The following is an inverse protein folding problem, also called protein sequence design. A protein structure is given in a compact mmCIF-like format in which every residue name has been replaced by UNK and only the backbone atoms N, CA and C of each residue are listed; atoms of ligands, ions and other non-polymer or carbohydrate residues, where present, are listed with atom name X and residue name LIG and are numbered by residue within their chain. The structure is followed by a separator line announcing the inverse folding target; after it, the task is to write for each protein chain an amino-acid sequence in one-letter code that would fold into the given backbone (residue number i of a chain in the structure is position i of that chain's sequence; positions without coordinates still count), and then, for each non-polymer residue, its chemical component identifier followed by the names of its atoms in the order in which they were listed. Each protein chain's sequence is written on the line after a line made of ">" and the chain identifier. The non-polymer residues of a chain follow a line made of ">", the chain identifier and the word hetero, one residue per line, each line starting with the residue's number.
data_IF_691120004316
#
_entry.id   IF_691120004316
#
_cell.length_a   1.000
_cell.length_b   1.000
_cell.length_c   1.000
_cell.angle_alpha   90.00
_cell.angle_beta   90.00
_cell.angle_gamma   90.00
#
_symmetry.space_group_name_H-M   'P 1'
#
loop_
_entity.id
_entity.type
_entity.pdbx_description
1 polymer ?
#
# COMPACT_ATOMS: atom_id res chain seq x y z
N UNK A 1 3.85 21.45 12.42
CA UNK A 1 4.09 20.18 12.51
C UNK A 1 4.79 19.02 11.61
N UNK A 2 5.85 18.56 11.83
CA UNK A 2 6.63 17.74 11.62
C UNK A 2 5.44 15.81 11.24
N UNK A 3 5.44 15.31 9.85
CA UNK A 3 4.99 14.50 10.27
C UNK A 3 5.75 13.04 10.43
N UNK A 4 5.56 12.10 11.38
CA UNK A 4 6.26 10.76 11.87
C UNK A 4 6.11 10.02 11.02
N UNK A 5 6.96 9.29 10.42
CA UNK A 5 6.52 8.12 9.54
C UNK A 5 6.89 7.17 10.78
N UNK A 6 6.03 5.76 10.89
CA UNK A 6 5.97 4.90 11.29
C UNK A 6 7.27 3.76 11.37
N UNK A 7 8.44 4.05 10.38
CA UNK A 7 9.80 3.61 10.60
C UNK A 7 10.33 4.21 11.61
N UNK A 8 9.54 5.58 11.64
CA UNK A 8 10.60 6.53 12.33
C UNK A 8 10.52 6.21 14.10
N UNK A 9 9.37 5.71 14.10
CA UNK A 9 8.45 5.21 15.54
C UNK A 9 9.01 3.94 15.66
N UNK A 10 9.53 3.27 15.25
CA UNK A 10 9.87 1.37 15.18
C UNK A 10 11.16 2.15 15.22
N UNK A 11 11.89 2.81 14.68
CA UNK A 11 13.24 3.27 15.34
C UNK A 11 13.60 3.95 16.40
N UNK A 12 13.40 4.72 16.78
CA UNK A 12 12.87 5.51 18.48
C UNK A 12 12.88 4.22 19.20
N UNK A 13 11.89 3.21 18.99
CA UNK A 13 11.52 2.14 20.20
C UNK A 13 12.68 1.41 19.76
N UNK A 14 13.56 1.11 18.72
CA UNK A 14 14.67 -0.18 18.98
C UNK A 14 15.64 0.20 19.34
N UNK A 15 15.98 1.79 18.73
CA UNK A 15 17.56 2.15 19.29
C UNK A 15 17.19 3.40 19.19
N UNK A 16 17.01 4.93 20.46
CA UNK A 16 17.17 5.85 20.58
C UNK A 16 18.28 6.65 19.57
N UNK A 17 19.43 6.40 20.18
CA UNK A 17 20.86 6.81 19.28
C UNK A 17 20.57 6.72 17.72
N UNK A 18 20.93 5.53 17.51
CA UNK A 18 20.53 5.49 15.60
C UNK A 18 19.09 5.89 14.93
N UNK A 19 17.80 6.22 15.78
CA UNK A 19 16.92 7.18 15.49
C UNK A 19 16.94 8.94 15.50
N UNK A 20 18.25 9.16 16.36
CA UNK A 20 18.82 10.75 16.33
C UNK A 20 19.57 10.45 15.08
N UNK A 21 20.65 9.62 15.08
CA UNK A 21 21.44 9.66 13.51
C UNK A 21 20.80 10.08 12.25
N UNK A 22 19.34 9.19 12.41
CA UNK A 22 18.80 9.02 10.89
C UNK A 22 17.82 10.55 11.07
N UNK A 23 18.05 11.48 11.87
CA UNK A 23 17.06 12.98 11.73
C UNK A 23 18.13 13.68 11.46
N UNK A 24 19.98 13.43 11.68
CA UNK A 24 21.06 14.03 11.26
C UNK A 24 21.19 13.48 9.56
N UNK A 25 20.56 12.75 9.12
CA UNK A 25 20.42 12.57 7.84
C UNK A 25 21.47 11.45 7.62
N UNK A 26 22.04 10.76 8.55
CA UNK A 26 22.90 9.60 8.37
C UNK A 26 22.10 8.21 7.86
N UNK A 27 23.03 7.79 7.06
CA UNK A 27 22.27 6.36 6.27
C UNK A 27 22.49 5.32 7.71
N UNK A 28 21.48 4.07 7.44
CA UNK A 28 21.76 3.39 8.05
C UNK A 28 22.21 2.26 7.63
N UNK A 29 23.18 1.53 8.39
CA UNK A 29 24.20 0.26 7.58
C UNK A 29 23.21 -0.96 6.89
N UNK A 30 22.15 -1.01 7.56
CA UNK A 30 20.76 -1.98 7.05
C UNK A 30 20.21 -1.64 5.54
N UNK A 31 20.99 -0.96 4.95
CA UNK A 31 20.45 -0.44 3.39
C UNK A 31 19.82 -1.79 2.73
N UNK A 32 20.71 -2.97 2.74
CA UNK A 32 19.83 -4.35 1.94
C UNK A 32 18.47 -4.31 2.19
N UNK A 33 18.44 -4.61 3.52
CA UNK A 33 17.33 -5.05 4.25
C UNK A 33 15.92 -3.72 3.48
N UNK A 34 16.25 -2.73 4.11
CA UNK A 34 15.17 -1.56 3.67
C UNK A 34 15.35 -1.56 1.91
N UNK A 35 15.82 -2.00 1.28
CA UNK A 35 15.68 -1.86 -0.11
C UNK A 35 14.86 -3.37 -0.90
N UNK A 36 15.10 -4.48 -0.02
CA UNK A 36 14.19 -5.17 0.33
C UNK A 36 12.47 -5.30 0.24
N UNK A 37 12.78 -4.73 1.59
CA UNK A 37 11.34 -4.47 1.99
C UNK A 37 10.54 -3.35 1.25
N UNK A 38 11.39 -2.42 0.78
CA UNK A 38 10.90 -1.38 -0.08
C UNK A 38 10.44 -1.74 -1.28
N UNK A 39 10.74 -3.09 -1.86
CA UNK A 39 10.71 -3.56 -3.11
C UNK A 39 9.64 -4.82 -2.78
N UNK A 40 9.45 -5.20 -1.87
CA UNK A 40 8.22 -5.96 -1.37
C UNK A 40 6.78 -4.95 -1.21
N UNK A 41 6.77 -4.23 -0.66
CA UNK A 41 6.00 -3.16 -0.48
C UNK A 41 5.23 -2.64 -1.88
N UNK A 42 6.37 -2.31 -2.78
CA UNK A 42 5.48 -2.08 -4.17
C UNK A 42 5.50 -3.27 -5.12
N UNK A 43 6.05 -4.61 -4.64
CA UNK A 43 5.02 -5.32 -5.29
C UNK A 43 3.76 -5.62 -4.69
N UNK A 44 3.44 -5.71 -3.59
CA UNK A 44 2.20 -5.79 -2.87
C UNK A 44 1.39 -4.71 -3.13
N UNK A 45 1.63 -3.35 -3.42
CA UNK A 45 0.95 -2.50 -3.81
C UNK A 45 0.36 -2.65 -5.16
N UNK A 46 1.33 -3.06 -6.30
CA UNK A 46 0.81 -3.30 -7.29
C UNK A 46 -0.22 -4.73 -7.48
N UNK A 47 0.02 -5.59 -6.34
CA UNK A 47 -1.15 -6.74 -6.36
C UNK A 47 -2.55 -6.27 -5.53
N UNK A 48 -2.17 -5.34 -4.96
CA UNK A 48 -4.00 -4.77 -4.27
C UNK A 48 -4.41 -3.85 -5.32
N UNK A 49 -3.53 -3.39 -6.01
CA UNK A 49 -4.38 -2.30 -6.93
C UNK A 49 -5.42 -3.22 -8.51
N UNK A 50 -4.35 -4.53 -9.12
CA UNK A 50 -4.77 -5.11 -9.82
C UNK A 50 -6.28 -5.74 -9.38
N UNK A 51 -6.44 -5.82 -7.76
CA UNK A 51 -7.00 -6.94 -7.28
C UNK A 51 -8.18 -5.57 -7.04
N UNK A 52 -8.71 -4.80 -6.46
CA UNK A 52 -9.14 -3.65 -6.59
C UNK A 52 -9.65 -3.20 -7.66
N UNK A 53 -9.23 -3.27 -8.81
CA UNK A 53 -9.25 -2.96 -9.98
C UNK A 53 -10.88 -4.70 -10.92
N UNK A 54 -9.95 -5.63 -10.61
CA UNK A 54 -10.94 -6.78 -10.72
C UNK A 54 -12.28 -6.61 -9.89
N UNK A 55 -11.57 -6.37 -8.83
CA UNK A 55 -13.65 -6.05 -8.25
C UNK A 55 -14.36 -5.20 -8.64
N UNK A 56 -14.09 -3.63 -8.81
CA UNK A 56 -14.52 -2.80 -9.78
C UNK A 56 -15.28 -3.38 -10.89
N UNK A 57 -14.18 -3.85 -11.88
CA UNK A 57 -15.07 -4.79 -12.84
C UNK A 57 -16.36 -5.69 -12.85
N UNK A 58 -15.67 -6.57 -11.71
CA UNK A 58 -16.75 -7.46 -11.15
C UNK A 58 -18.36 -7.16 -11.03
N UNK A 59 -18.43 -6.06 -10.32
CA UNK A 59 -19.27 -5.37 -9.93
C UNK A 59 -19.96 -4.54 -10.78
N UNK A 60 -19.07 -4.05 -11.69
CA UNK A 60 -19.63 -2.96 -12.64
C UNK A 60 -20.23 -4.11 -13.42
N UNK A 61 -19.59 -4.88 -14.00
CA UNK A 61 -20.59 -6.21 -14.81
C UNK A 61 -21.91 -6.65 -14.88
N UNK A 62 -21.77 -7.09 -12.92
CA UNK A 62 -22.93 -7.56 -12.35
C UNK A 62 -24.31 -6.50 -12.13
N UNK A 63 -23.72 -5.20 -12.21
CA UNK A 63 -24.82 -4.48 -12.29
C UNK A 63 -25.16 -3.99 -13.62
N UNK A 64 -24.05 -4.89 -14.71
CA UNK A 64 -24.71 -4.14 -15.94
C UNK A 64 -25.86 -5.49 -16.32
N UNK A 65 -24.99 -6.63 -16.24
CA UNK A 65 -26.06 -7.73 -15.98
C UNK A 65 -27.85 -7.93 -15.42
N UNK A 66 -27.52 -7.40 -14.54
CA UNK A 66 -28.50 -7.20 -13.56
C UNK A 66 -29.92 -6.39 -14.05
N UNK A 67 -28.99 -4.96 -14.95
CA UNK A 67 -29.98 -3.97 -15.67
C UNK A 67 -30.30 -4.40 -16.64
N UNK A 68 -29.68 -5.33 -17.63
CA UNK A 68 -30.07 -5.67 -18.89
C UNK A 68 -31.45 -7.24 -18.50
N UNK A 69 -31.37 -7.53 -17.68
CA UNK A 69 -31.97 -8.92 -17.15
C UNK A 69 -33.39 -7.88 -16.54
N UNK A 70 -33.48 -6.82 -15.89
CA UNK A 70 -34.60 -5.62 -15.55
C UNK A 70 -34.96 -5.76 -16.94
N UNK A 71 -34.81 -4.90 -17.88
CA UNK A 71 -34.54 -4.03 -19.27
C UNK A 71 -35.56 -5.22 -19.80
N UNK A 72 -35.16 -6.78 -19.69
CA UNK A 72 -35.58 -8.02 -20.62
C UNK A 72 -36.88 -8.29 -20.37
N UNK A 73 -37.21 -7.86 -18.82
CA UNK A 73 -38.56 -8.57 -18.25
C UNK A 73 -39.52 -7.15 -18.24
N UNK A 74 -39.34 -6.17 -18.65
CA UNK A 74 -39.66 -4.87 -18.86
C UNK A 74 -40.54 -4.67 -19.88
N UNK A 75 -39.38 -4.68 -21.10
CA UNK A 75 -39.49 -3.90 -22.57
C UNK A 75 -39.96 -5.51 -23.54
#
# INVERSE_FOLDING_TARGET
>A
MRIIRASEINAFLYCHRAWWYGLQGLPSDNQADLAEGSWSHQVQARRLWRAIWAVRLAVLAFVLAVLLLIWHFIA
#
